data_IF_474347822019
#
_entry.id   IF_474347822019
#
_cell.length_a   1.000
_cell.length_b   1.000
_cell.length_c   1.000
_cell.angle_alpha   90.00
_cell.angle_beta   90.00
_cell.angle_gamma   90.00
#
_symmetry.space_group_name_H-M   'P 1'
#
loop_
_entity.id
_entity.type
_entity.pdbx_description
1 polymer ?
#
# COMPACT_ATOMS: atom_id res chain seq x y z
N UNK A 1 -33.83 -32.29 -5.18
CA UNK A 1 -33.52 -31.70 -4.04
C UNK A 1 -33.13 -31.18 -4.22
N UNK A 2 -33.00 -29.65 -4.47
CA UNK A 2 -31.97 -28.75 -4.17
C UNK A 2 -31.98 -28.32 -2.52
N UNK A 3 -30.77 -28.47 -1.97
CA UNK A 3 -30.23 -28.52 -0.46
C UNK A 3 -30.41 -26.73 -0.61
N UNK A 4 -31.51 -26.35 0.92
CA UNK A 4 -31.68 -25.23 1.24
C UNK A 4 -30.34 -24.42 1.58
N UNK A 5 -30.47 -23.44 0.97
CA UNK A 5 -28.73 -22.27 1.06
C UNK A 5 -29.07 -22.18 2.74
N UNK A 6 -28.56 -22.77 3.47
CA UNK A 6 -28.26 -22.41 5.08
C UNK A 6 -27.40 -21.26 4.91
N UNK A 7 -27.12 -20.17 5.60
CA UNK A 7 -26.30 -19.20 5.89
C UNK A 7 -25.06 -19.46 6.70
N UNK A 8 -23.99 -19.23 6.68
CA UNK A 8 -22.92 -19.38 7.54
C UNK A 8 -22.85 -19.15 8.88
N UNK A 9 -22.26 -20.58 9.47
CA UNK A 9 -22.51 -20.39 10.91
C UNK A 9 -21.40 -19.61 11.82
N UNK A 10 -21.96 -19.04 13.02
CA UNK A 10 -20.34 -17.82 13.27
C UNK A 10 -18.96 -18.74 13.39
N UNK A 11 -18.64 -20.34 14.05
CA UNK A 11 -17.70 -20.99 14.11
C UNK A 11 -16.75 -21.02 12.48
N UNK A 12 -17.92 -20.65 11.02
CA UNK A 12 -17.52 -20.90 9.66
C UNK A 12 -16.78 -19.65 9.62
N UNK A 13 -17.71 -18.31 10.08
CA UNK A 13 -16.82 -16.97 9.67
C UNK A 13 -16.09 -16.90 10.31
N UNK A 14 -15.55 -16.77 11.80
CA UNK A 14 -14.43 -16.93 12.45
C UNK A 14 -13.49 -17.97 11.79
N UNK A 15 -13.69 -19.44 10.92
CA UNK A 15 -12.83 -19.88 10.27
C UNK A 15 -12.31 -19.17 9.52
N UNK A 16 -13.31 -18.08 8.56
CA UNK A 16 -12.92 -17.74 7.23
C UNK A 16 -12.25 -16.46 8.18
N UNK A 17 -12.11 -15.57 8.80
CA UNK A 17 -10.76 -14.68 9.45
C UNK A 17 -10.06 -15.13 9.51
N UNK A 18 -9.73 -15.99 10.34
CA UNK A 18 -9.01 -16.36 10.76
C UNK A 18 -8.50 -17.17 9.62
N UNK A 19 -8.59 -17.97 8.79
CA UNK A 19 -7.78 -18.45 7.59
C UNK A 19 -7.24 -17.29 6.23
N UNK A 20 -7.65 -16.13 6.47
CA UNK A 20 -6.99 -14.12 6.18
C UNK A 20 -6.05 -14.19 6.86
N UNK A 21 -5.83 -14.12 8.24
CA UNK A 21 -5.45 -13.80 9.40
C UNK A 21 -3.75 -14.61 9.10
N UNK A 22 -4.02 -15.89 9.43
CA UNK A 22 -3.12 -16.96 9.29
C UNK A 22 -2.31 -17.56 7.80
N UNK A 23 -2.63 -16.01 7.23
CA UNK A 23 -1.97 -16.09 5.46
C UNK A 23 -2.27 -17.61 4.79
N UNK A 24 -3.26 -18.12 5.11
CA UNK A 24 -4.01 -19.45 4.32
C UNK A 24 -3.61 -20.68 4.95
N UNK A 25 -3.30 -20.39 6.38
CA UNK A 25 -3.24 -22.05 6.92
C UNK A 25 -4.16 -22.20 7.52
N UNK A 26 -5.18 -23.40 6.32
CA UNK A 26 -6.25 -23.86 6.59
C UNK A 26 -6.08 -24.64 8.81
N UNK A 27 -5.27 -25.45 8.85
CA UNK A 27 -5.47 -26.23 10.34
C UNK A 27 -5.47 -25.56 11.17
N UNK A 28 -4.47 -24.22 11.13
CA UNK A 28 -4.45 -23.27 12.81
C UNK A 28 -5.75 -22.05 12.62
N UNK A 29 -6.15 -21.66 11.14
CA UNK A 29 -7.75 -21.45 11.46
C UNK A 29 -8.73 -21.87 11.74
N UNK A 30 -8.65 -23.35 11.63
CA UNK A 30 -9.76 -24.19 12.59
C UNK A 30 -9.86 -24.59 13.95
N UNK A 31 -8.03 -25.16 14.18
CA UNK A 31 -7.88 -24.53 15.80
C UNK A 31 -8.31 -23.57 16.48
N UNK A 32 -8.19 -22.02 16.08
CA UNK A 32 -8.69 -21.07 16.66
C UNK A 32 -10.81 -20.89 16.50
N UNK A 33 -10.91 -21.80 15.64
CA UNK A 33 -12.66 -21.46 15.21
C UNK A 33 -13.45 -22.62 16.11
N UNK A 34 -12.99 -23.86 16.10
CA UNK A 34 -13.40 -25.08 16.79
C UNK A 34 -12.81 -25.71 18.31
N UNK A 35 -14.08 -26.14 18.74
CA UNK A 35 -12.78 -26.75 20.39
C UNK A 35 -12.31 -28.50 19.45
N UNK A 36 -11.06 -28.03 19.69
CA UNK A 36 -9.77 -29.18 18.76
C UNK A 36 -9.14 -29.79 20.27
N UNK A 37 -9.75 -29.68 21.45
CA UNK A 37 -9.11 -30.29 22.12
C UNK A 37 -8.31 -32.15 22.29
N UNK A 38 -9.30 -32.13 21.84
CA UNK A 38 -9.32 -34.05 21.74
C UNK A 38 -9.37 -34.13 20.24
N UNK A 39 -8.84 -33.16 19.15
CA UNK A 39 -8.83 -34.06 17.91
C UNK A 39 -7.05 -33.85 17.38
N UNK A 40 -7.40 -35.62 16.93
CA UNK A 40 -5.92 -35.69 15.87
C UNK A 40 -5.92 -34.70 15.34
N UNK A 41 -3.84 -33.91 14.74
CA UNK A 41 -3.55 -33.42 13.52
C UNK A 41 -4.33 -33.74 12.40
N UNK A 42 -4.42 -34.83 12.00
CA UNK A 42 -4.99 -35.48 10.51
C UNK A 42 -6.42 -35.20 10.34
N UNK A 43 -6.98 -35.23 11.80
CA UNK A 43 -8.20 -35.13 11.70
C UNK A 43 -9.00 -33.31 11.59
N UNK A 44 -7.97 -32.83 12.34
CA UNK A 44 -7.97 -31.09 12.04
C UNK A 44 -7.74 -30.86 10.31
N UNK A 45 -6.97 -31.14 9.86
CA UNK A 45 -5.96 -31.26 8.48
C UNK A 45 -7.52 -31.63 7.72
N UNK A 46 -7.92 -32.54 7.99
CA UNK A 46 -8.74 -33.30 6.72
C UNK A 46 -10.01 -32.37 7.09
N UNK A 47 -10.63 -31.90 8.49
CA UNK A 47 -11.99 -30.76 8.50
C UNK A 47 -11.72 -29.50 8.36
N UNK A 48 -10.62 -29.36 8.30
CA UNK A 48 -10.02 -27.91 7.58
C UNK A 48 -10.38 -27.61 6.25
N UNK A 49 -9.34 -28.88 5.60
CA UNK A 49 -9.82 -28.96 4.14
C UNK A 49 -11.24 -29.22 3.17
N UNK A 50 -12.20 -30.02 4.51
CA UNK A 50 -13.38 -30.20 3.71
C UNK A 50 -14.14 -28.49 3.89
N UNK A 51 -13.82 -28.20 5.04
CA UNK A 51 -14.78 -26.52 4.98
C UNK A 51 -13.85 -25.67 4.26
N UNK A 52 -12.61 -25.53 3.37
CA UNK A 52 -12.55 -24.91 2.32
C UNK A 52 -13.09 -25.26 1.10
N UNK A 53 -13.31 -26.44 1.02
CA UNK A 53 -13.73 -26.80 0.08
C UNK A 53 -15.88 -26.95 -0.26
N UNK A 54 -16.12 -26.09 0.81
CA UNK A 54 -17.64 -25.51 1.03
C UNK A 54 -17.36 -24.00 0.19
N UNK A 55 -18.12 -24.16 -1.07
CA UNK A 55 -18.51 -22.84 -1.88
C UNK A 55 -18.98 -21.55 -1.32
N UNK A 56 -19.45 -21.38 -0.16
CA UNK A 56 -20.02 -20.33 0.56
C UNK A 56 -18.55 -19.68 1.40
N UNK A 57 -18.18 -20.74 2.32
CA UNK A 57 -16.56 -20.63 3.17
C UNK A 57 -15.59 -20.15 2.00
N UNK A 58 -15.43 -20.48 0.94
CA UNK A 58 -14.33 -20.20 -0.02
C UNK A 58 -14.84 -18.69 -0.89
N UNK A 59 -16.45 -18.44 -1.05
CA UNK A 59 -16.76 -16.89 -1.36
C UNK A 59 -16.37 -15.70 -0.04
N UNK A 60 -16.96 -16.17 1.09
CA UNK A 60 -16.51 -15.41 2.38
C UNK A 60 -15.16 -14.92 2.39
N UNK A 61 -14.33 -15.79 2.21
CA UNK A 61 -12.68 -15.92 2.30
C UNK A 61 -12.27 -15.12 1.28
N UNK A 62 -12.63 -14.95 0.14
CA UNK A 62 -12.65 -13.95 -1.17
C UNK A 62 -13.07 -12.43 -0.76
N UNK A 63 -14.51 -12.35 -0.20
CA UNK A 63 -15.43 -10.91 0.22
C UNK A 63 -13.82 -10.40 1.30
N UNK A 64 -13.68 -10.98 2.30
CA UNK A 64 -12.77 -10.85 3.71
C UNK A 64 -11.35 -10.10 2.93
N UNK A 65 -10.89 -10.95 1.91
CA UNK A 65 -9.63 -10.58 1.16
C UNK A 65 -9.77 -9.09 0.52
N UNK A 66 -10.92 -9.43 -0.76
CA UNK A 66 -10.80 -8.09 -1.46
C UNK A 66 -11.89 -7.01 -0.32
N UNK A 67 -12.18 -6.93 0.73
CA UNK A 67 -12.45 -6.21 1.80
C UNK A 67 -11.28 -5.60 2.19
N UNK A 68 -10.29 -6.35 2.92
CA UNK A 68 -8.74 -6.16 3.07
C UNK A 68 -7.86 -4.90 2.10
N UNK A 69 -7.84 -5.79 0.88
CA UNK A 69 -7.66 -5.52 -0.28
C UNK A 69 -7.79 -3.57 -0.57
N UNK A 70 -9.42 -3.60 -0.36
CA UNK A 70 -9.85 -2.01 -1.06
C UNK A 70 -9.44 -1.01 0.43
N UNK A 71 -9.92 -1.75 1.77
CA UNK A 71 -9.28 -1.21 2.91
C UNK A 71 -7.40 -0.56 2.84
N UNK A 72 -6.71 -1.42 2.53
CA UNK A 72 -5.59 -1.12 1.98
C UNK A 72 -5.08 0.05 1.24
N UNK A 73 -5.55 -0.57 -0.12
CA UNK A 73 -6.06 0.80 -0.65
C UNK A 73 -6.09 2.00 -0.94
N UNK A 74 -7.03 1.86 -0.31
CA UNK A 74 -7.25 3.73 0.65
C UNK A 74 -6.45 4.08 1.27
N UNK A 75 -6.08 3.19 2.44
CA UNK A 75 -4.64 4.17 3.30
C UNK A 75 -4.08 4.07 2.16
N UNK A 76 -3.24 3.48 1.20
CA UNK A 76 -2.37 3.50 0.31
C UNK A 76 -2.71 5.24 -0.28
N UNK A 77 -3.64 5.59 -1.01
CA UNK A 77 -4.41 6.63 -1.70
C UNK A 77 -3.92 7.74 -0.52
N UNK A 78 -4.68 7.64 0.91
CA UNK A 78 -4.44 8.61 1.83
C UNK A 78 -2.97 9.26 1.89
N UNK A 79 -1.84 8.02 2.55
CA UNK A 79 -0.79 8.17 1.89
C UNK A 79 0.29 9.29 1.38
N UNK A 80 -0.78 8.53 -0.47
CA UNK A 80 -0.21 8.75 -1.18
C UNK A 80 -0.26 10.31 -1.14
N UNK A 81 -1.47 10.93 -1.18
CA UNK A 81 -1.84 11.99 -1.15
C UNK A 81 -1.01 13.11 -0.04
N UNK A 82 -1.12 12.43 0.92
CA UNK A 82 -0.13 13.61 1.64
C UNK A 82 1.05 13.71 1.65
N UNK A 83 2.06 12.38 0.50
CA UNK A 83 3.07 12.78 0.39
C UNK A 83 2.69 13.45 -1.13
N UNK A 84 1.99 13.80 -2.00
CA UNK A 84 1.86 14.21 -3.09
C UNK A 84 1.53 16.03 -2.46
N UNK A 85 0.95 16.14 -1.55
CA UNK A 85 0.41 17.12 -0.82
C UNK A 85 2.16 18.32 -0.48
N UNK A 86 3.22 16.98 0.42
CA UNK A 86 4.73 17.69 0.64
C UNK A 86 5.15 17.88 -0.39
N UNK A 87 5.55 17.26 -1.41
CA UNK A 87 5.91 17.25 -3.10
C UNK A 87 5.78 18.69 -3.17
N UNK A 88 4.10 18.51 -3.68
CA UNK A 88 3.92 20.06 -3.76
C UNK A 88 3.77 21.37 -3.18
N UNK A 89 4.44 21.09 -1.94
CA UNK A 89 4.06 22.09 -0.53
C UNK A 89 4.60 23.71 -1.18
N UNK A 90 3.61 24.35 -1.41
CA UNK A 90 4.84 25.83 -1.79
C UNK A 90 4.61 27.00 -0.57
N UNK A 91 5.38 27.75 -0.45
CA UNK A 91 5.75 28.62 0.53
C UNK A 91 5.06 29.83 0.20
N UNK A 92 4.63 30.24 -0.61
CA UNK A 92 3.30 31.18 -0.98
C UNK A 92 1.93 30.73 -0.02
N UNK A 93 1.31 29.69 0.76
CA UNK A 93 0.33 29.02 1.01
C UNK A 93 0.45 29.57 2.22
N UNK A 94 1.69 29.89 3.13
CA UNK A 94 1.98 30.18 4.38
C UNK A 94 1.56 32.19 4.43
N UNK A 95 1.61 32.68 3.53
CA UNK A 95 1.31 34.12 4.03
C UNK A 95 0.11 35.06 2.95
N UNK A 96 -0.31 35.88 3.60
CA UNK A 96 -1.29 36.53 2.58
C UNK A 96 -0.59 37.87 2.67
N UNK A 97 -1.32 38.63 1.81
CA UNK A 97 -1.10 40.60 1.75
C UNK A 97 -2.14 41.14 3.14
N UNK A 98 -2.32 41.61 3.74
CA UNK A 98 -3.09 42.50 4.58
C UNK A 98 -3.77 43.06 3.55
N UNK A 99 -5.09 43.37 3.27
CA UNK A 99 -5.78 44.59 2.56
C UNK A 99 -5.73 45.49 2.84
N UNK A 100 -5.72 45.78 4.47
CA UNK A 100 -5.73 46.96 5.24
C UNK A 100 -4.20 47.90 5.27
N UNK A 101 -3.22 47.40 5.25
CA UNK A 101 -2.16 47.91 5.56
C UNK A 101 -0.96 47.46 4.48
N UNK A 102 -1.21 46.70 3.45
CA UNK A 102 -0.42 46.18 2.10
C UNK A 102 0.48 45.25 2.98
N UNK A 103 0.64 45.09 4.14
CA UNK A 103 1.57 44.03 4.59
C UNK A 103 1.60 42.85 4.36
N UNK A 104 2.68 42.43 4.27
CA UNK A 104 2.42 40.73 4.13
C UNK A 104 2.63 40.22 5.63
N UNK A 105 1.41 38.81 5.64
CA UNK A 105 1.65 38.35 6.86
C UNK A 105 1.26 37.12 7.62
N UNK A 106 1.94 36.54 8.05
CA UNK A 106 1.66 35.29 7.64
C UNK A 106 0.32 34.38 8.17
N UNK A 107 -0.19 33.26 7.70
CA UNK A 107 -1.45 33.02 7.92
C UNK A 107 -1.33 32.08 9.01
N UNK A 108 -2.53 31.66 9.94
CA UNK A 108 -2.60 30.96 11.11
C UNK A 108 -2.83 29.69 10.87
N UNK A 109 -2.61 28.57 11.56
CA UNK A 109 -3.37 27.30 11.22
C UNK A 109 -4.64 27.20 10.71
N UNK A 110 -5.55 27.63 10.88
CA UNK A 110 -6.86 27.58 10.74
C UNK A 110 -6.91 28.26 9.26
N UNK A 111 -5.84 29.11 9.13
CA UNK A 111 -6.01 30.14 7.84
C UNK A 111 -5.21 28.95 6.56
N UNK A 112 -4.69 28.34 7.09
CA UNK A 112 -3.84 27.41 6.41
C UNK A 112 -4.60 26.27 5.45
N UNK A 113 -4.69 26.66 4.07
CA UNK A 113 -5.42 25.37 3.19
C UNK A 113 -4.93 24.09 3.82
N UNK A 114 -5.66 22.95 3.00
CA UNK A 114 -5.54 21.52 3.76
C UNK A 114 -4.41 21.13 2.94
N UNK A 115 -3.80 21.20 2.24
CA UNK A 115 -2.96 20.62 1.31
C UNK A 115 -1.41 21.40 2.26
N UNK A 116 -1.32 22.27 2.38
CA UNK A 116 -0.37 23.30 3.04
C UNK A 116 -0.02 22.39 4.92
N UNK A 117 -1.28 21.97 5.61
CA UNK A 117 -1.22 21.77 6.83
C UNK A 117 -0.59 20.42 6.52
N UNK A 118 -0.95 19.47 5.44
CA UNK A 118 -0.42 18.35 5.34
C UNK A 118 0.92 18.07 5.70
N UNK A 119 1.80 19.13 4.31
CA UNK A 119 2.91 19.45 4.41
C UNK A 119 3.83 19.65 5.49
N UNK A 120 3.11 19.93 6.77
CA UNK A 120 3.47 20.71 7.67
C UNK A 120 4.86 19.83 8.73
N UNK A 121 5.73 19.97 9.13
CA UNK A 121 6.47 18.73 9.90
C UNK A 121 6.45 19.48 11.36
N UNK A 122 6.39 20.80 11.63
CA UNK A 122 5.94 21.56 12.72
C UNK A 122 5.49 22.80 12.49
N UNK A 123 4.79 23.29 14.04
CA UNK A 123 4.14 24.71 13.92
C UNK A 123 5.10 25.00 15.27
N UNK A 124 5.38 26.29 15.54
CA UNK A 124 5.74 26.93 16.87
C UNK A 124 4.86 28.07 16.85
N UNK A 125 4.72 28.35 18.03
CA UNK A 125 4.13 30.18 18.24
C UNK A 125 4.88 30.45 19.67
N UNK A 126 5.68 31.87 19.56
CA UNK A 126 6.17 32.05 20.42
C UNK A 126 5.62 33.86 20.62
N UNK A 127 4.87 33.95 21.70
CA UNK A 127 4.39 35.16 21.96
C UNK A 127 3.71 35.82 20.79
N UNK A 128 2.47 35.38 19.96
CA UNK A 128 2.19 35.66 19.10
C UNK A 128 3.00 35.04 17.85
N UNK A 129 4.54 34.96 17.66
CA UNK A 129 4.93 34.46 16.31
C UNK A 129 5.04 33.24 15.56
N UNK A 130 4.34 32.91 14.75
CA UNK A 130 4.23 31.39 14.40
C UNK A 130 5.30 31.52 13.53
N UNK A 131 5.91 30.22 13.55
CA UNK A 131 6.36 29.44 12.80
C UNK A 131 6.49 28.32 11.80
N UNK A 132 6.34 28.23 10.46
CA UNK A 132 6.14 26.88 10.09
C UNK A 132 7.51 26.45 9.66
N UNK A 133 7.27 24.72 9.88
CA UNK A 133 8.72 24.04 8.94
C UNK A 133 8.16 22.99 8.33
N UNK A 134 8.28 23.11 6.85
CA UNK A 134 7.84 21.55 5.89
C UNK A 134 8.36 20.65 6.06
N UNK A 135 7.48 19.55 5.75
CA UNK A 135 8.59 18.35 5.82
C UNK A 135 9.26 18.69 3.95
N UNK A 136 10.33 17.68 3.97
CA UNK A 136 11.16 17.53 2.99
C UNK A 136 10.77 16.92 1.86
N UNK A 137 10.32 17.99 0.15
CA UNK A 137 9.86 17.31 -0.38
C UNK A 137 11.16 16.42 -1.23
N UNK A 138 12.19 15.88 -1.20
CA UNK A 138 13.30 15.25 -2.19
C UNK A 138 12.57 13.52 -1.21
N UNK A 139 12.37 13.37 -0.06
CA UNK A 139 12.35 11.68 0.81
C UNK A 139 10.69 11.76 0.47
N UNK A 140 9.95 12.76 0.16
CA UNK A 140 8.85 12.51 -0.02
C UNK A 140 8.28 11.54 -1.37
N UNK A 141 9.32 12.41 -2.66
CA UNK A 141 9.08 12.27 -3.57
C UNK A 141 10.20 10.79 -3.81
N UNK A 142 10.85 10.41 -2.87
CA UNK A 142 11.71 9.20 -3.45
C UNK A 142 10.78 8.19 -2.63
N UNK A 143 10.23 8.46 -1.70
CA UNK A 143 8.97 7.03 -1.17
C UNK A 143 7.79 6.96 -2.56
N UNK A 144 7.38 8.31 -2.89
CA UNK A 144 6.21 7.81 -4.30
C UNK A 144 6.97 7.08 -4.92
N UNK A 145 7.95 7.39 -5.76
CA UNK A 145 8.80 6.91 -6.89
C UNK A 145 8.60 5.73 -6.29
N UNK A 146 9.24 5.42 -5.03
CA UNK A 146 9.39 3.64 -4.60
C UNK A 146 8.11 2.57 -4.52
N UNK A 147 6.97 3.27 -4.29
CA UNK A 147 5.54 2.94 -4.00
C UNK A 147 5.10 3.11 -5.75
N UNK A 148 5.39 3.33 -6.39
CA UNK A 148 4.99 3.37 -7.96
C UNK A 148 6.13 2.94 -8.76
N UNK A 149 7.21 2.23 -8.41
CA UNK A 149 8.44 1.64 -9.22
C UNK A 149 8.87 2.30 -9.94
N UNK A 150 9.08 3.79 -9.93
CA UNK A 150 10.29 4.45 -10.40
C UNK A 150 11.90 4.45 -10.12
N UNK A 151 12.10 3.29 -9.32
CA UNK A 151 13.18 3.02 -8.50
C UNK A 151 13.58 2.13 -9.79
N UNK A 152 14.43 2.20 -10.87
CA UNK A 152 14.85 0.64 -11.42
C UNK A 152 15.68 -0.07 -10.33
N UNK A 153 15.85 -1.30 -10.55
CA UNK A 153 16.23 -2.53 -9.59
C UNK A 153 17.67 -2.10 -9.70
N UNK A 154 18.28 -1.98 -8.81
CA UNK A 154 20.14 -1.66 -8.20
C UNK A 154 20.70 -2.67 -8.86
N UNK A 155 19.88 -4.22 -8.48
CA UNK A 155 20.79 -5.47 -8.81
C UNK A 155 20.66 -6.04 -10.68
N UNK A 156 20.84 -5.00 -11.14
CA UNK A 156 21.29 -5.94 -12.52
C UNK A 156 22.39 -6.85 -12.40
N UNK A 157 22.18 -7.83 -11.42
CA UNK A 157 22.77 -9.04 -11.97
C UNK A 157 23.20 -9.53 -13.22
N UNK A 158 24.15 -9.12 -13.99
CA UNK A 158 24.68 -9.37 -15.63
C UNK A 158 25.49 -10.50 -15.35
N UNK A 159 24.76 -11.93 -15.35
CA UNK A 159 25.56 -13.10 -15.49
C UNK A 159 25.82 -13.46 -16.83
N UNK A 160 27.16 -12.83 -17.34
CA UNK A 160 27.75 -12.78 -18.09
C UNK A 160 28.13 -14.17 -18.22
N UNK A 161 28.16 -14.99 -18.97
CA UNK A 161 28.58 -16.43 -19.05
C UNK A 161 29.90 -16.06 -19.84
N UNK A 162 31.35 -16.40 -18.89
CA UNK A 162 32.48 -16.70 -19.38
C UNK A 162 32.93 -15.92 -20.65
N UNK A 163 33.65 -15.07 -20.30
CA UNK A 163 34.99 -14.57 -20.49
C UNK A 163 35.15 -13.40 -21.67
N UNK A 164 34.33 -12.67 -21.95
CA UNK A 164 34.59 -11.07 -22.42
C UNK A 164 33.94 -9.73 -21.86
N UNK A 165 35.00 -9.13 -21.41
CA UNK A 165 34.05 -7.93 -20.74
C UNK A 165 33.71 -7.16 -21.98
N UNK A 166 32.34 -7.16 -22.28
CA UNK A 166 31.47 -6.24 -23.02
C UNK A 166 31.32 -4.42 -22.14
N UNK A 167 32.19 -3.66 -22.28
CA UNK A 167 32.13 -2.87 -22.26
C UNK A 167 31.32 -0.81 -22.91
N UNK A 168 30.52 -1.71 -23.53
CA UNK A 168 29.66 -1.20 -24.41
C UNK A 168 27.96 -1.80 -24.13
N UNK A 169 27.26 -1.42 -23.75
CA UNK A 169 25.14 -1.62 -24.38
C UNK A 169 25.08 -1.31 -25.48
N UNK A 170 25.36 -1.98 -26.59
CA UNK A 170 25.02 -1.44 -27.97
C UNK A 170 23.20 -2.15 -27.83
N UNK A 171 22.37 -1.86 -28.13
CA UNK A 171 20.77 -1.39 -28.62
C UNK A 171 21.00 -0.99 -30.00
N UNK A 172 21.25 -2.55 -30.61
CA UNK A 172 21.09 -1.85 -32.54
C UNK A 172 19.92 -2.81 -32.61
N UNK A 173 19.37 -1.32 -33.27
CA UNK A 173 17.98 -2.38 -33.86
C UNK A 173 18.59 -3.34 -35.29
N UNK A 174 18.33 -4.69 -35.60
CA UNK A 174 18.60 -4.94 -36.59
C UNK A 174 18.17 -4.59 -38.13
N UNK A 175 18.71 -3.57 -38.49
CA UNK A 175 18.40 -3.33 -39.77
C UNK A 175 19.14 -4.34 -40.84
N UNK A 176 17.97 -5.66 -41.03
CA UNK A 176 18.56 -6.29 -42.05
C UNK A 176 18.10 -6.42 -43.22
N UNK A 177 18.88 -4.99 -43.82
CA UNK A 177 19.30 -4.46 -45.16
C UNK A 177 20.92 -4.77 -45.63
N UNK A 178 20.67 -5.88 -46.07
CA UNK A 178 21.56 -6.18 -47.37
C UNK A 178 21.34 -7.43 -48.32
N UNK A 179 20.11 -6.80 -49.50
CA UNK A 179 20.34 -7.66 -50.75
C UNK A 179 21.33 -8.08 -51.39
N UNK A 180 21.45 -9.33 -52.14
CA UNK A 180 22.20 -9.69 -53.07
C UNK A 180 23.86 -10.10 -53.68
N UNK A 181 23.97 -10.78 -53.34
CA UNK A 181 24.64 -11.52 -54.64
C UNK A 181 24.99 -13.23 -54.36
#
# INVERSE_FOLDING_TARGET
MGKREEPLTFKQEKFCKYYVDTEGNASEAYRMSYNTSNMKPETIWSAASRLLANSKVSTRINEIKAQRAKESEVERKTVERVLMDIVLANPDDLHFVDPATGKTKMRTPSQLPKRARNALKKIQNKRGEVTYEFNGKTEAARILGAWNGWEADKNVNIKGGDGNKVSELRIGFDENDKSDE
#
